data_IF_046278959822
#
_entry.id   IF_046278959822
#
_cell.length_a   1.000
_cell.length_b   1.000
_cell.length_c   1.000
_cell.angle_alpha   90.00
_cell.angle_beta   90.00
_cell.angle_gamma   90.00
#
_symmetry.space_group_name_H-M   'P 1'
#
loop_
_entity.id
_entity.type
_entity.pdbx_description
1 polymer ?
#
# COMPACT_ATOMS: atom_id res chain seq x y z
N UNK A 1 -6.10 -39.82 19.40
CA UNK A 1 -5.72 -38.74 20.14
C UNK A 1 -4.31 -38.35 20.46
N UNK A 2 -3.24 -38.86 20.81
CA UNK A 2 -2.05 -38.18 20.69
C UNK A 2 -1.96 -38.12 19.20
N UNK A 3 -1.98 -38.28 18.02
CA UNK A 3 -1.62 -37.97 17.03
C UNK A 3 -2.26 -36.89 16.89
N UNK A 4 -3.22 -36.63 17.09
CA UNK A 4 -3.58 -34.91 16.74
C UNK A 4 -2.95 -33.80 17.68
N UNK A 5 -2.95 -34.54 19.12
CA UNK A 5 -2.07 -33.55 19.66
C UNK A 5 -0.63 -32.97 18.81
N UNK A 6 -0.47 -33.73 18.89
CA UNK A 6 1.42 -33.62 17.41
C UNK A 6 0.77 -32.93 16.88
N UNK A 7 0.00 -32.75 15.58
CA UNK A 7 -0.36 -32.03 14.38
C UNK A 7 -0.65 -30.67 15.04
N UNK A 8 -1.21 -30.31 16.27
CA UNK A 8 -1.49 -29.33 16.84
C UNK A 8 -0.63 -28.47 17.12
N UNK A 9 0.66 -29.26 17.71
CA UNK A 9 1.57 -28.57 18.24
C UNK A 9 2.66 -28.33 17.06
N UNK A 10 2.92 -28.95 15.96
CA UNK A 10 3.33 -28.63 14.61
C UNK A 10 2.99 -27.28 14.30
N UNK A 11 1.16 -27.17 14.37
CA UNK A 11 0.59 -25.84 13.57
C UNK A 11 1.01 -24.54 14.45
N UNK A 12 0.89 -25.07 15.94
CA UNK A 12 1.61 -23.98 16.72
C UNK A 12 3.01 -23.19 16.55
N UNK A 13 3.86 -24.15 15.92
CA UNK A 13 4.78 -23.79 15.67
C UNK A 13 5.19 -22.97 14.31
N UNK A 14 4.74 -23.50 13.52
CA UNK A 14 4.69 -22.54 11.97
C UNK A 14 3.72 -21.32 12.22
N UNK A 15 2.63 -21.10 13.37
CA UNK A 15 2.05 -19.77 13.41
C UNK A 15 2.78 -18.82 14.30
N UNK A 16 3.67 -19.91 15.49
CA UNK A 16 4.99 -18.56 16.00
C UNK A 16 5.88 -17.91 14.72
N UNK A 17 5.99 -18.62 14.11
CA UNK A 17 7.26 -18.37 12.95
C UNK A 17 6.70 -17.03 12.04
N UNK A 18 5.07 -17.34 12.01
CA UNK A 18 4.27 -16.47 11.30
C UNK A 18 4.29 -15.03 11.76
N UNK A 19 3.90 -15.59 13.57
CA UNK A 19 4.25 -14.30 14.07
C UNK A 19 5.56 -13.21 13.76
N UNK A 20 6.21 -13.54 13.40
CA UNK A 20 7.95 -12.88 14.09
C UNK A 20 7.43 -12.19 12.39
N UNK A 21 7.46 -12.78 11.63
CA UNK A 21 7.32 -12.15 9.66
C UNK A 21 5.97 -11.22 10.29
N UNK A 22 5.52 -11.33 10.66
CA UNK A 22 4.31 -10.39 10.81
C UNK A 22 4.68 -8.97 11.32
N UNK A 23 5.30 -9.16 12.29
CA UNK A 23 6.14 -8.56 12.82
C UNK A 23 6.99 -6.95 12.52
N UNK A 24 7.52 -7.82 11.76
CA UNK A 24 8.73 -7.22 10.65
C UNK A 24 7.64 -6.64 9.76
N UNK A 25 6.67 -6.92 9.22
CA UNK A 25 6.22 -6.58 7.75
C UNK A 25 5.27 -5.24 8.42
N UNK A 26 5.03 -5.16 10.01
CA UNK A 26 4.37 -4.00 10.50
C UNK A 26 5.26 -3.00 10.13
N UNK A 27 6.22 -2.87 10.46
CA UNK A 27 7.30 -1.49 10.58
C UNK A 27 7.77 -1.25 9.12
N UNK A 28 7.32 -2.33 7.86
CA UNK A 28 7.80 -1.51 6.47
C UNK A 28 6.57 -0.94 6.14
N UNK A 29 6.49 -0.34 5.03
CA UNK A 29 5.90 0.42 3.92
C UNK A 29 5.55 -0.68 3.13
N UNK A 30 4.14 -0.94 2.68
CA UNK A 30 3.60 -2.01 2.30
C UNK A 30 1.82 -2.01 1.57
N UNK A 31 1.49 -2.62 0.79
CA UNK A 31 0.11 -2.69 0.03
C UNK A 31 -0.36 -3.68 0.69
N UNK A 32 -1.34 -4.18 1.30
CA UNK A 32 -2.74 -5.36 1.90
C UNK A 32 -3.84 -5.25 0.52
N UNK A 33 -3.37 -6.38 -0.04
CA UNK A 33 -4.96 -6.23 -1.17
C UNK A 33 -6.27 -6.75 -0.54
N UNK A 34 -6.96 -6.16 -0.68
CA UNK A 34 -8.29 -6.21 0.04
C UNK A 34 -9.47 -7.19 -1.05
N UNK A 35 -9.34 -6.56 -2.60
CA UNK A 35 -10.10 -7.71 -2.94
C UNK A 35 -10.08 -7.35 -4.42
N UNK A 36 -10.14 -7.98 -5.30
CA UNK A 36 -10.28 -7.91 -6.93
C UNK A 36 -11.72 -8.30 -7.63
N UNK A 37 -11.93 -7.33 -8.63
CA UNK A 37 -12.86 -8.31 -9.72
C UNK A 37 -12.62 -7.59 -10.53
N UNK A 38 -13.70 -7.85 -11.53
CA UNK A 38 -13.48 -7.31 -13.30
C UNK A 38 -13.35 -6.05 -13.60
N UNK A 39 -13.64 -5.28 -12.17
CA UNK A 39 -13.94 -3.96 -12.61
C UNK A 39 -13.15 -3.04 -11.69
N UNK A 40 -12.44 -3.71 -10.96
CA UNK A 40 -11.61 -2.85 -9.57
C UNK A 40 -10.96 -3.85 -9.07
N UNK A 41 -9.36 -2.68 -8.49
CA UNK A 41 -8.66 -3.60 -8.00
C UNK A 41 -8.29 -2.77 -6.63
N UNK A 42 -7.98 -3.14 -5.14
CA UNK A 42 -8.53 -2.63 -4.12
C UNK A 42 -7.68 -3.50 -3.21
N UNK A 43 -6.94 -2.47 -2.66
CA UNK A 43 -5.77 -2.81 -1.77
C UNK A 43 -5.69 -1.73 -0.26
N UNK A 44 -5.18 -1.79 0.44
CA UNK A 44 -4.52 -0.79 1.83
C UNK A 44 -2.91 -0.78 1.15
N UNK A 45 -2.82 0.90 1.31
CA UNK A 45 -1.32 1.45 0.97
C UNK A 45 -1.24 2.06 2.83
N UNK A 46 -0.09 1.31 3.27
CA UNK A 46 0.21 1.75 4.82
C UNK A 46 1.97 2.00 4.14
N UNK A 47 2.04 3.44 4.56
CA UNK A 47 3.08 4.07 4.15
C UNK A 47 3.94 4.91 5.28
N UNK A 48 5.02 4.09 6.25
CA UNK A 48 5.65 4.07 7.34
C UNK A 48 6.99 5.56 7.13
N UNK A 49 6.70 6.17 8.27
CA UNK A 49 8.04 7.21 8.54
C UNK A 49 8.74 6.68 7.37
N UNK A 50 9.70 7.54 6.76
CA UNK A 50 10.66 7.64 5.34
C UNK A 50 11.28 6.28 5.28
N UNK A 51 10.35 5.42 5.16
CA UNK A 51 10.30 4.10 4.32
C UNK A 51 9.28 4.32 3.16
N UNK A 52 9.72 4.70 1.89
CA UNK A 52 9.18 4.31 0.68
C UNK A 52 8.99 3.09 -0.04
N UNK A 53 7.56 3.39 -0.55
CA UNK A 53 6.66 2.55 -1.50
C UNK A 53 7.98 2.09 -2.74
N UNK A 54 8.45 1.25 -2.99
CA UNK A 54 8.91 0.63 -4.43
C UNK A 54 8.39 1.51 -5.11
N UNK A 55 9.27 1.73 -6.18
CA UNK A 55 9.21 2.85 -7.66
C UNK A 55 8.08 1.66 -8.21
N UNK A 56 6.76 2.50 -8.92
CA UNK A 56 5.80 1.52 -9.39
C UNK A 56 5.16 2.51 -10.69
N UNK A 57 3.88 2.49 -11.31
CA UNK A 57 3.48 3.18 -12.07
C UNK A 57 1.58 2.85 -12.24
N UNK A 58 1.02 3.52 -12.16
CA UNK A 58 -0.16 3.56 -12.30
C UNK A 58 -0.82 3.81 -13.30
N UNK A 59 -1.29 2.49 -14.03
CA UNK A 59 -1.85 2.77 -16.05
C UNK A 59 -3.55 3.40 -16.15
N UNK A 60 -4.07 3.67 -14.77
CA UNK A 60 -5.99 3.67 -15.07
C UNK A 60 -5.79 4.72 -13.36
N UNK A 61 -6.56 5.26 -13.35
CA UNK A 61 -7.65 6.37 -12.88
C UNK A 61 -7.74 5.13 -11.48
N UNK A 62 -7.40 6.03 -10.39
CA UNK A 62 -7.85 5.24 -8.54
C UNK A 62 -8.48 6.54 -7.81
N UNK A 63 -9.00 5.47 -7.08
CA UNK A 63 -9.44 6.66 -6.10
C UNK A 63 -8.33 6.51 -4.32
N UNK A 64 -8.45 7.73 -4.11
CA UNK A 64 -7.66 7.31 -2.62
C UNK A 64 -8.71 7.75 -1.11
N UNK A 65 -8.65 7.01 -0.70
CA UNK A 65 -9.79 7.19 0.47
C UNK A 65 -8.62 7.02 1.77
N UNK A 66 -8.57 8.18 2.28
CA UNK A 66 -7.69 8.22 3.18
C UNK A 66 -7.97 7.57 4.46
N UNK A 67 -7.70 6.59 5.43
CA UNK A 67 -7.55 6.38 6.58
C UNK A 67 -6.99 7.25 7.82
N UNK A 68 -5.55 7.67 7.16
CA UNK A 68 -4.63 8.02 8.41
C UNK A 68 -4.36 8.85 7.73
N UNK A 69 -4.12 10.50 7.77
CA UNK A 69 -3.68 11.45 6.77
C UNK A 69 -2.07 12.04 6.83
N UNK A 70 -1.63 12.64 6.39
CA UNK A 70 -0.33 12.89 6.43
C UNK A 70 0.08 13.89 4.82
N UNK A 71 1.49 14.54 4.95
CA UNK A 71 1.71 15.28 3.44
C UNK A 71 2.62 13.44 3.07
N UNK A 72 2.30 12.90 1.83
CA UNK A 72 2.93 11.98 1.04
C UNK A 72 3.87 13.21 -0.07
N UNK A 73 5.23 12.79 -0.40
CA UNK A 73 5.76 12.97 -1.73
C UNK A 73 5.94 11.97 -2.57
N UNK A 74 5.25 12.71 -3.53
CA UNK A 74 5.63 11.72 -5.22
C UNK A 74 6.95 11.64 -5.21
N UNK A 75 7.84 10.70 -5.33
CA UNK A 75 9.34 10.80 -5.36
C UNK A 75 9.87 10.31 -6.47
N UNK A 76 10.81 10.63 -7.59
CA UNK A 76 11.41 10.20 -8.25
C UNK A 76 12.21 8.65 -8.01
N UNK A 77 13.14 8.51 -9.17
CA UNK A 77 13.98 6.97 -8.96
C UNK A 77 15.24 7.91 -7.69
N UNK A 78 15.57 8.93 -7.73
CA UNK A 78 16.54 9.63 -7.08
C UNK A 78 15.69 9.98 -5.68
N UNK A 79 14.98 9.61 -5.47
CA UNK A 79 13.86 10.31 -4.58
C UNK A 79 13.76 11.62 -4.21
N UNK A 80 13.81 12.36 -5.48
CA UNK A 80 12.99 13.78 -5.31
C UNK A 80 12.10 14.06 -5.68
N UNK A 81 11.36 14.79 -4.38
CA UNK A 81 9.70 14.82 -4.44
C UNK A 81 9.53 15.73 -5.84
N UNK A 82 8.71 15.37 -6.56
CA UNK A 82 8.15 15.51 -7.67
C UNK A 82 6.88 16.08 -7.38
N UNK A 83 6.36 15.86 -6.34
CA UNK A 83 4.80 16.40 -5.75
C UNK A 83 4.64 16.15 -4.59
N UNK A 84 3.15 16.65 -3.61
CA UNK A 84 3.45 16.07 -2.80
C UNK A 84 1.47 16.32 -2.39
N UNK A 85 0.96 15.13 -1.97
CA UNK A 85 0.05 14.98 -1.38
C UNK A 85 -0.34 15.60 -0.32
N UNK A 86 -1.42 16.02 -0.15
CA UNK A 86 -1.84 16.76 1.55
C UNK A 86 -3.06 15.91 1.88
N UNK A 87 -2.88 14.97 2.36
CA UNK A 87 -4.09 14.25 2.59
C UNK A 87 -4.79 14.16 4.11
N UNK A 88 -5.82 14.39 4.05
CA UNK A 88 -6.66 14.21 4.97
C UNK A 88 -7.70 13.15 5.69
N UNK A 89 -7.21 12.70 6.87
CA UNK A 89 -8.02 11.32 7.26
C UNK A 89 -9.70 11.44 6.82
N UNK A 90 -10.68 10.38 6.70
CA UNK A 90 -11.87 10.37 6.43
C UNK A 90 -12.22 11.23 5.13
N UNK A 91 -11.21 11.47 4.24
CA UNK A 91 -11.68 12.14 3.03
C UNK A 91 -11.25 11.63 2.03
N UNK A 92 -11.74 11.73 0.49
CA UNK A 92 -11.68 11.00 -0.62
C UNK A 92 -10.94 11.66 -1.97
N UNK A 93 -9.87 11.49 -2.53
CA UNK A 93 -9.30 11.99 -3.87
C UNK A 93 -9.35 11.51 -5.06
N UNK A 94 -9.54 12.03 -6.03
CA UNK A 94 -8.91 11.54 -7.39
C UNK A 94 -7.58 11.42 -7.63
N UNK A 95 -6.98 10.18 -7.97
CA UNK A 95 -5.63 10.42 -8.99
C UNK A 95 -5.88 9.76 -10.19
N UNK A 96 -5.21 10.35 -11.17
CA UNK A 96 -4.92 10.23 -12.42
C UNK A 96 -4.29 9.16 -12.98
N UNK A 97 -3.92 8.64 -13.85
CA UNK A 97 -3.26 7.41 -14.69
C UNK A 97 -1.92 8.22 -14.15
N UNK A 98 -0.96 7.62 -14.72
CA UNK A 98 0.68 8.06 -14.41
C UNK A 98 0.45 8.34 -16.23
N UNK A 99 1.46 9.87 -16.56
CA UNK A 99 2.11 9.74 -17.42
C UNK A 99 2.63 8.50 -18.08
N UNK A 100 2.52 8.18 -19.48
CA UNK A 100 3.24 7.34 -20.31
C UNK A 100 4.61 7.11 -19.97
N UNK A 101 5.26 6.42 -19.38
CA UNK A 101 6.84 6.04 -19.32
C UNK A 101 7.76 6.95 -17.69
N UNK A 102 6.48 6.78 -17.15
CA UNK A 102 7.09 7.30 -15.97
C UNK A 102 6.97 6.61 -14.85
N UNK A 103 7.45 6.47 -13.77
CA UNK A 103 7.37 5.77 -12.67
C UNK A 103 7.64 6.69 -11.53
N UNK A 104 6.79 6.35 -10.16
CA UNK A 104 7.42 7.28 -8.93
C UNK A 104 7.42 6.52 -7.65
N UNK A 105 8.03 6.78 -6.75
CA UNK A 105 7.55 6.35 -5.43
C UNK A 105 6.58 6.92 -4.48
N UNK A 106 6.44 6.79 -3.19
CA UNK A 106 5.64 7.65 -2.21
C UNK A 106 6.76 7.12 -0.60
N UNK A 107 6.58 8.84 -0.49
CA UNK A 107 7.58 9.14 0.67
C UNK A 107 6.89 9.51 2.14
N UNK A 108 6.64 8.86 3.19
CA UNK A 108 5.88 9.68 3.97
C UNK A 108 7.31 10.33 4.97
N UNK A 109 7.35 11.76 5.27
CA UNK A 109 8.86 12.21 5.72
C UNK A 109 8.23 12.40 6.74
N UNK A 110 6.81 12.56 7.37
CA UNK A 110 6.16 12.57 8.84
C UNK A 110 6.67 11.47 9.88
N UNK A 111 6.19 11.93 11.12
CA UNK A 111 6.13 11.06 12.29
C UNK A 111 5.24 10.17 12.34
N UNK A 112 4.33 10.20 11.61
CA UNK A 112 3.22 8.64 12.03
C UNK A 112 2.68 8.39 10.73
N UNK A 113 2.38 7.10 10.45
CA UNK A 113 1.96 5.74 9.72
C UNK A 113 0.90 6.45 8.51
N UNK A 114 0.97 6.67 7.09
CA UNK A 114 -0.39 7.08 6.27
C UNK A 114 -1.03 6.04 5.70
N UNK A 115 -2.32 5.88 5.98
CA UNK A 115 -2.82 4.95 5.37
C UNK A 115 -4.02 4.94 4.34
N UNK A 116 -4.37 4.48 3.33
CA UNK A 116 -5.09 4.91 2.39
C UNK A 116 -5.91 3.54 1.93
N UNK A 117 -6.75 3.92 1.32
CA UNK A 117 -7.54 2.45 0.67
C UNK A 117 -7.66 3.18 -0.87
N UNK A 118 -7.11 2.59 -1.69
CA UNK A 118 -6.85 2.92 -3.11
C UNK A 118 -7.62 1.91 -3.96
N UNK A 119 -8.57 2.55 -4.32
CA UNK A 119 -9.84 1.86 -5.88
C UNK A 119 -9.17 2.10 -6.69
N UNK A 120 -8.43 1.07 -7.48
CA UNK A 120 -8.07 1.40 -9.01
C UNK A 120 -9.14 0.72 -9.87
N UNK A 121 -9.22 1.39 -10.88
CA UNK A 121 -10.51 1.19 -12.33
C UNK A 121 -9.85 -0.22 -12.80
N UNK A 122 -9.87 -0.92 -13.64
CA UNK A 122 -9.70 -1.53 -14.26
C UNK A 122 -9.79 -1.81 -16.11
N UNK A 123 -10.82 -1.19 -16.03
CA UNK A 123 -11.66 -1.01 -18.06
C UNK A 123 -11.66 0.69 -18.38
N UNK A 124 -11.43 1.42 -17.15
CA UNK A 124 -11.03 2.62 -17.97
C UNK A 124 -9.95 3.14 -18.93
N UNK A 125 -10.06 4.03 -19.98
CA UNK A 125 -8.68 4.25 -20.81
C UNK A 125 -7.55 4.74 -20.36
N UNK A 126 -6.28 3.88 -20.63
CA UNK A 126 -4.89 3.89 -20.10
C UNK A 126 -4.83 5.65 -20.23
N UNK A 127 -3.79 6.35 -19.45
CA UNK A 127 -3.58 7.68 -20.14
C UNK A 127 -2.40 7.54 -21.28
N UNK A 128 -2.67 7.79 -22.09
CA UNK A 128 -1.40 8.05 -23.56
C UNK A 128 -0.45 9.02 -23.44
#
# INVERSE_FOLDING_TARGET
MKLKVMAGVTVIGAVFAAGVAVGQQANASRREPQFENSELKVWKSIIMPNQPLALHRHEHGRAAVVLKGGNLDVVDAKGVAKDTYKWEAGKAYWLDADPAGTQHGDMNRGKEPIEVVIVELKNDKPKM
#
